data_IF_394332576479
#
_entry.id   IF_394332576479
#
_cell.length_a   1.000
_cell.length_b   1.000
_cell.length_c   1.000
_cell.angle_alpha   90.00
_cell.angle_beta   90.00
_cell.angle_gamma   90.00
#
_symmetry.space_group_name_H-M   'P 1'
#
loop_
_entity.id
_entity.type
_entity.pdbx_description
1 polymer ?
#
# COMPACT_ATOMS: atom_id res chain seq x y z
N UNK A 1 -13.07 0.17 1.99
CA UNK A 1 -12.45 1.74 1.69
C UNK A 1 -12.91 2.14 0.21
N UNK A 2 -14.01 2.82 0.02
CA UNK A 2 -14.55 3.22 -1.25
C UNK A 2 -13.50 3.92 -2.19
N UNK A 3 -13.19 3.49 -2.83
CA UNK A 3 -12.66 4.69 -4.30
C UNK A 3 -13.69 4.81 -5.38
N UNK A 4 -13.35 6.32 -5.87
CA UNK A 4 -14.54 6.32 -7.48
C UNK A 4 -14.43 6.16 -8.27
N UNK A 5 -13.34 5.12 -8.68
CA UNK A 5 -12.88 4.41 -9.77
C UNK A 5 -13.06 3.11 -9.96
N UNK A 6 -13.35 2.46 -11.32
CA UNK A 6 -13.17 1.39 -11.28
C UNK A 6 -12.46 0.16 -10.73
N UNK A 7 -12.17 -1.27 -10.13
CA UNK A 7 -10.95 -1.62 -9.71
C UNK A 7 -9.83 -1.95 -10.38
N UNK A 8 -9.98 -1.65 -11.56
CA UNK A 8 -8.79 -1.79 -12.24
C UNK A 8 -8.22 -0.75 -12.43
N UNK A 9 -8.39 0.47 -12.31
CA UNK A 9 -7.42 1.87 -12.15
C UNK A 9 -7.12 2.10 -11.13
N UNK A 10 -7.89 1.52 -9.70
CA UNK A 10 -7.34 1.58 -8.40
C UNK A 10 -6.46 0.54 -8.37
N UNK A 11 -6.76 -0.29 -8.66
CA UNK A 11 -5.98 -1.56 -8.93
C UNK A 11 -3.84 -0.73 -9.30
N UNK A 12 -4.13 -0.65 -10.64
CA UNK A 12 -3.17 -0.22 -11.39
C UNK A 12 -2.57 0.90 -11.05
N UNK A 13 -2.89 2.17 -10.37
CA UNK A 13 -2.51 3.60 -9.41
C UNK A 13 -1.57 2.51 -8.48
N UNK A 14 -2.59 2.09 -7.21
CA UNK A 14 -1.94 1.67 -5.76
C UNK A 14 -0.89 0.79 -5.94
N UNK A 15 -0.38 -0.53 -6.79
CA UNK A 15 0.41 -1.17 -7.02
C UNK A 15 1.59 -0.63 -7.57
N UNK A 16 1.57 0.70 -8.57
CA UNK A 16 2.79 1.25 -9.59
C UNK A 16 3.85 1.73 -8.67
N UNK A 17 5.24 1.42 -7.91
CA UNK A 17 5.84 2.84 -6.69
C UNK A 17 6.07 3.61 -6.91
N UNK A 18 5.48 4.31 -8.54
CA UNK A 18 5.32 5.75 -8.96
C UNK A 18 4.39 6.58 -8.42
N UNK A 19 3.48 6.08 -7.89
CA UNK A 19 2.54 6.21 -7.22
C UNK A 19 2.47 6.95 -6.03
N UNK A 20 3.44 5.83 -5.48
CA UNK A 20 3.35 5.12 -4.04
C UNK A 20 3.20 6.61 -2.74
N UNK A 21 4.33 7.34 -3.03
CA UNK A 21 4.37 9.19 -2.65
C UNK A 21 3.20 9.88 -2.67
N UNK A 22 2.25 9.51 -3.71
CA UNK A 22 1.14 10.70 -3.86
C UNK A 22 -0.21 9.78 -2.59
N UNK A 23 -0.14 8.69 -2.82
CA UNK A 23 -0.92 8.00 -1.82
C UNK A 23 -0.62 7.39 -0.51
N UNK A 24 0.28 7.63 -0.01
CA UNK A 24 1.01 6.91 1.49
C UNK A 24 1.74 8.71 1.48
N UNK A 25 0.91 9.85 2.45
CA UNK A 25 1.82 10.87 3.07
C UNK A 25 3.22 10.58 3.52
N UNK A 26 3.27 9.27 4.58
CA UNK A 26 4.33 9.34 5.25
C UNK A 26 5.35 8.70 4.85
N UNK A 27 5.88 8.67 3.18
CA UNK A 27 6.47 8.36 2.08
C UNK A 27 7.12 9.67 1.61
N UNK A 28 8.02 9.50 1.70
CA UNK A 28 8.97 10.79 0.82
C UNK A 28 9.06 10.37 -0.60
N UNK A 29 9.31 9.51 -0.99
CA UNK A 29 9.39 8.37 -2.15
C UNK A 29 10.26 7.47 -2.11
N UNK A 30 10.09 6.40 -3.40
CA UNK A 30 10.35 5.32 -3.34
C UNK A 30 11.98 5.25 -4.42
N UNK A 31 12.60 4.36 -4.02
CA UNK A 31 14.00 4.30 -4.69
C UNK A 31 14.29 2.79 -5.22
N UNK A 32 15.21 2.44 -5.60
CA UNK A 32 16.05 1.09 -5.89
C UNK A 32 15.14 0.64 -6.49
N UNK A 33 14.13 1.00 -7.41
CA UNK A 33 12.84 -0.41 -7.84
C UNK A 33 13.62 -1.39 -8.90
N UNK A 34 13.22 -2.59 -8.56
CA UNK A 34 14.16 -3.54 -9.28
C UNK A 34 12.93 -5.07 -10.26
N UNK A 35 12.91 -4.71 -11.59
CA UNK A 35 11.64 -5.51 -11.91
C UNK A 35 10.44 -4.88 -12.23
N UNK A 36 9.46 -5.38 -13.01
CA UNK A 36 8.65 -4.81 -13.96
C UNK A 36 7.02 -5.02 -12.44
N UNK A 37 6.13 -4.18 -12.63
CA UNK A 37 4.90 -4.97 -11.64
C UNK A 37 4.41 -6.00 -11.67
N UNK A 38 4.70 -6.58 -10.25
CA UNK A 38 4.57 -8.04 -10.83
C UNK A 38 5.15 -8.83 -9.30
N UNK A 39 5.16 -10.10 -9.19
CA UNK A 39 5.21 -10.49 -7.96
C UNK A 39 6.84 -11.09 -8.52
N UNK A 40 7.39 -10.56 -7.20
CA UNK A 40 9.16 -10.85 -7.01
C UNK A 40 9.62 -9.11 -7.31
N UNK A 41 8.78 -8.05 -8.11
CA UNK A 41 9.54 -6.49 -7.86
C UNK A 41 9.78 -6.23 -6.42
N UNK A 42 10.64 -5.48 -6.31
CA UNK A 42 11.53 -5.49 -5.22
C UNK A 42 12.26 -3.55 -5.34
N UNK A 43 11.84 -3.20 -4.19
CA UNK A 43 12.16 -1.40 -3.76
C UNK A 43 12.36 -1.23 -2.50
N UNK A 44 12.87 0.23 -2.36
CA UNK A 44 12.91 0.94 -1.19
C UNK A 44 11.99 1.91 -1.16
N UNK A 45 11.46 1.93 -0.17
CA UNK A 45 10.93 2.90 0.67
C UNK A 45 11.30 3.94 1.51
N UNK A 46 11.65 5.04 1.56
CA UNK A 46 12.00 6.60 2.23
C UNK A 46 10.44 7.14 2.91
N UNK A 47 10.63 6.66 4.25
CA UNK A 47 9.42 6.92 4.63
C UNK A 47 9.88 8.84 5.35
N UNK A 48 9.38 9.42 6.12
CA UNK A 48 9.24 10.89 7.26
C UNK A 48 9.04 9.78 8.43
N UNK A 49 10.39 9.89 9.27
CA UNK A 49 11.36 10.63 9.09
C UNK A 49 12.78 10.31 8.44
N UNK A 50 12.81 8.81 7.76
CA UNK A 50 14.05 8.39 7.44
C UNK A 50 13.82 6.45 7.15
N UNK A 51 12.73 6.10 7.70
CA UNK A 51 13.04 4.72 7.86
C UNK A 51 12.71 3.85 6.07
N UNK A 52 13.89 3.29 6.01
CA UNK A 52 14.41 2.38 4.62
C UNK A 52 13.88 1.09 4.85
N UNK A 53 12.11 0.86 4.41
CA UNK A 53 12.25 -0.85 4.57
C UNK A 53 12.45 -1.30 3.04
N UNK A 54 13.01 -2.63 3.13
CA UNK A 54 13.17 -3.09 2.00
C UNK A 54 11.51 -4.00 1.61
N UNK A 55 11.35 -3.57 0.29
CA UNK A 55 9.68 -4.10 -0.11
C UNK A 55 9.74 -5.32 -1.23
N UNK A 56 9.01 -5.95 -1.26
CA UNK A 56 8.17 -7.09 -2.12
C UNK A 56 7.08 -7.31 -2.22
N UNK A 57 6.92 -7.07 -4.13
CA UNK A 57 5.22 -8.07 -3.78
C UNK A 57 5.52 -9.58 -4.10
N UNK A 58 4.72 -10.02 -3.40
CA UNK A 58 4.70 -11.40 -2.67
C UNK A 58 3.39 -11.55 -3.55
N UNK A 59 2.22 -10.96 -3.99
CA UNK A 59 0.99 -11.57 -4.38
C UNK A 59 0.66 -10.87 -5.42
N UNK A 60 0.08 -10.93 -6.89
CA UNK A 60 -0.51 -9.72 -7.62
C UNK A 60 -1.53 -10.68 -8.13
N UNK A 61 -2.93 -10.80 -8.11
CA UNK A 61 -4.12 -10.96 -9.23
C UNK A 61 -5.06 -9.98 -9.31
N UNK A 62 -4.52 -9.23 -10.54
CA UNK A 62 -5.10 -8.14 -11.09
C UNK A 62 -6.88 -8.42 -11.64
N UNK A 63 -7.73 -7.32 -11.29
CA UNK A 63 -7.71 -6.62 -10.01
C UNK A 63 -8.17 -6.76 -8.81
N UNK A 64 -8.11 -8.10 -8.63
CA UNK A 64 -8.40 -8.53 -7.40
C UNK A 64 -7.78 -8.55 -5.86
N UNK A 65 -6.26 -8.84 -6.17
CA UNK A 65 -5.96 -8.85 -4.68
C UNK A 65 -4.59 -8.86 -5.08
N UNK A 66 -3.42 -7.93 -4.02
CA UNK A 66 -2.18 -7.53 -4.06
C UNK A 66 -1.43 -7.46 -2.26
N UNK A 67 -1.04 -7.85 -2.50
CA UNK A 67 0.02 -8.23 -1.15
C UNK A 67 1.86 -7.97 -1.38
N UNK A 68 2.19 -7.33 -0.63
CA UNK A 68 3.64 -7.10 -0.26
C UNK A 68 3.87 -7.33 1.18
N UNK A 69 5.05 -7.17 0.91
CA UNK A 69 6.22 -7.36 2.25
C UNK A 69 7.66 -6.22 2.34
N UNK A 70 7.21 -5.79 3.62
CA UNK A 70 8.08 -4.56 4.22
C UNK A 70 8.81 -5.75 4.73
N UNK A 71 10.73 -5.20 5.39
CA UNK A 71 11.79 -5.58 6.17
C UNK A 71 12.36 -4.32 6.58
N UNK A 72 12.36 -3.80 7.73
CA UNK A 72 13.45 -2.97 7.92
C UNK A 72 13.75 -3.61 9.56
N UNK A 73 14.99 -3.69 9.59
CA UNK A 73 15.62 -3.42 11.24
C UNK A 73 15.57 -5.43 11.81
N UNK A 74 14.74 -5.25 12.72
CA UNK A 74 13.88 -6.64 13.57
C UNK A 74 12.19 -6.98 12.95
N UNK A 75 11.71 -5.36 12.40
CA UNK A 75 10.45 -5.36 12.20
C UNK A 75 10.15 -5.85 10.37
N UNK A 76 9.20 -7.02 10.50
CA UNK A 76 8.65 -6.95 9.13
C UNK A 76 7.31 -6.89 9.12
N UNK A 77 6.55 -6.11 7.93
CA UNK A 77 4.72 -5.76 7.72
C UNK A 77 4.66 -6.77 6.47
N UNK A 78 3.49 -6.79 6.39
CA UNK A 78 3.08 -7.84 5.46
C UNK A 78 1.04 -6.84 5.19
N UNK A 79 1.51 -6.34 3.80
CA UNK A 79 0.09 -5.62 3.60
C UNK A 79 -0.70 -6.50 2.37
N UNK A 80 -1.58 -6.57 2.39
CA UNK A 80 -2.80 -7.59 1.65
C UNK A 80 -3.75 -6.17 1.35
N UNK A 81 -3.78 -5.72 -0.18
CA UNK A 81 -5.24 -5.05 -0.34
C UNK A 81 -6.23 -6.07 -1.24
N UNK A 82 -7.53 -5.99 -1.11
CA UNK A 82 -8.92 -6.97 -1.51
C UNK A 82 -9.66 -5.83 -2.41
N UNK A 83 -9.86 -6.13 -3.80
CA UNK A 83 -10.43 -4.89 -4.20
C UNK A 83 -11.66 -5.77 -4.51
N UNK A 84 -12.72 -5.18 -5.02
CA UNK A 84 -14.05 -5.19 -5.17
C UNK A 84 -14.95 -4.14 -5.64
N UNK A 85 -15.76 -4.45 -7.03
CA UNK A 85 -16.49 -3.66 -7.94
C UNK A 85 -17.81 -3.16 -6.97
N UNK A 86 -17.82 -2.20 -7.08
CA UNK A 86 -19.19 -1.92 -6.02
C UNK A 86 -19.63 -0.14 -6.91
N UNK A 87 -20.72 -0.02 -6.92
CA UNK A 87 -21.89 1.21 -7.27
C UNK A 87 -21.14 2.03 -6.74
N UNK A 88 -20.96 3.12 -8.18
CA UNK A 88 -19.83 4.44 -8.29
C UNK A 88 -18.24 4.03 -8.09
N UNK A 89 -17.80 2.92 -8.31
CA UNK A 89 -16.42 2.72 -7.85
C UNK A 89 -16.15 1.13 -7.51
N UNK A 90 -14.88 0.77 -6.58
CA UNK A 90 -14.32 0.27 -5.90
C UNK A 90 -14.67 0.03 -4.50
N UNK A 91 -14.67 -0.79 -3.84
CA UNK A 91 -14.33 -1.17 -2.43
C UNK A 91 -12.88 -1.65 -2.53
N UNK A 92 -11.91 -1.00 -1.72
CA UNK A 92 -10.71 -1.58 -1.43
C UNK A 92 -10.70 -1.69 0.19
N UNK A 93 -10.21 -3.40 0.34
CA UNK A 93 -10.55 -3.56 1.88
C UNK A 93 -8.96 -4.07 2.02
N UNK A 94 -8.29 -3.22 3.28
CA UNK A 94 -6.66 -3.76 3.62
C UNK A 94 -6.81 -4.27 4.60
N UNK A 95 -5.55 -5.55 4.78
CA UNK A 95 -5.01 -6.51 5.64
C UNK A 95 -3.82 -5.81 5.67
N UNK A 96 -3.23 -5.36 7.19
CA UNK A 96 -2.06 -4.83 7.66
C UNK A 96 -1.80 -5.87 8.71
N UNK A 97 -0.49 -6.84 8.55
CA UNK A 97 0.48 -7.23 9.32
C UNK A 97 1.53 -6.78 10.18
N UNK A 98 1.82 -6.83 11.16
CA UNK A 98 3.06 -6.18 11.74
C UNK A 98 3.74 -7.59 13.16
N UNK A 99 5.33 -8.01 12.24
CA UNK A 99 5.59 -8.59 13.24
C UNK A 99 7.18 -8.20 13.67
N UNK A 100 7.63 -8.48 14.96
CA UNK A 100 8.89 -7.95 15.01
C UNK A 100 9.65 -8.91 15.98
N UNK A 101 11.11 -9.67 15.77
CA UNK A 101 11.66 -10.15 16.37
C UNK A 101 12.17 -9.56 17.78
N UNK A 102 12.58 -10.44 18.79
CA UNK A 102 13.13 -10.10 20.05
C UNK A 102 12.41 -9.11 21.15
N UNK A 103 13.05 -8.41 21.70
CA UNK A 103 12.14 -7.69 22.84
C UNK A 103 11.13 -6.74 22.07
N UNK A 104 11.21 -6.50 21.18
CA UNK A 104 10.73 -5.27 19.76
C UNK A 104 9.00 -6.03 19.70
N UNK A 105 9.17 -7.43 19.93
CA UNK A 105 7.50 -7.69 19.89
C UNK A 105 6.42 -7.29 20.59
N UNK A 106 6.72 -6.70 21.60
CA UNK A 106 5.78 -6.41 22.23
C UNK A 106 5.55 -4.62 21.35
N UNK A 107 6.33 -4.01 21.25
CA UNK A 107 5.60 -2.87 20.33
C UNK A 107 5.20 -3.39 19.01
N UNK A 108 5.59 -4.45 18.55
CA UNK A 108 4.76 -4.72 17.46
C UNK A 108 3.43 -5.18 17.16
N UNK A 109 2.78 -5.41 18.57
CA UNK A 109 1.74 -5.81 18.59
C UNK A 109 0.79 -4.41 18.92
N UNK A 110 1.34 -3.61 19.21
CA UNK A 110 0.59 -2.64 19.37
C UNK A 110 0.60 -1.83 18.34
N UNK A 111 1.49 -1.66 17.49
CA UNK A 111 1.54 -1.11 16.01
C UNK A 111 0.56 -2.29 15.41
N UNK A 112 0.39 -3.41 15.47
CA UNK A 112 0.01 -4.31 14.45
C UNK A 112 -1.57 -3.57 14.02
N UNK A 113 -2.09 -3.82 15.81
CA UNK A 113 -3.62 -3.27 15.93
C UNK A 113 -3.74 -1.51 15.24
N UNK A 114 -3.04 -0.95 15.39
CA UNK A 114 -3.29 0.46 14.86
C UNK A 114 -2.79 0.61 13.50
N UNK A 115 -2.04 -0.14 12.42
CA UNK A 115 -1.65 -0.29 10.95
C UNK A 115 -2.62 -0.02 10.10
N UNK A 116 -4.16 -1.23 10.33
CA UNK A 116 -4.84 -0.74 9.45
C UNK A 116 -5.69 0.74 9.71
N UNK A 117 -5.44 1.33 10.59
CA UNK A 117 -6.13 2.82 10.67
C UNK A 117 -5.17 3.65 9.83
N UNK A 118 -4.04 3.37 9.85
CA UNK A 118 -2.57 4.17 8.78
C UNK A 118 -3.50 3.37 7.34
N UNK A 119 -3.08 3.01 6.97
CA UNK A 119 -3.40 1.99 5.56
C UNK A 119 -4.72 2.81 5.34
N UNK A 120 -5.99 2.50 6.21
CA UNK A 120 -7.18 3.33 5.51
C UNK A 120 -7.13 4.59 5.31
N UNK A 121 -6.38 5.81 6.24
CA UNK A 121 -5.75 6.69 5.78
C UNK A 121 -5.53 7.20 4.74
N UNK A 122 -4.02 6.36 4.34
CA UNK A 122 -3.81 6.30 2.99
C UNK A 122 -4.51 6.31 1.64
N UNK A 123 -5.36 5.37 1.88
CA UNK A 123 -6.65 4.92 0.42
C UNK A 123 -7.60 5.56 0.36
N UNK A 124 -7.78 6.70 2.10
CA UNK A 124 -8.73 7.58 1.35
C UNK A 124 -8.05 8.86 1.00
N UNK A 125 -7.08 9.17 1.27
CA UNK A 125 -5.98 10.00 0.34
C UNK A 125 -5.92 9.90 -1.41
N UNK A 126 -5.65 7.93 -1.63
CA UNK A 126 -6.11 7.84 -2.29
C UNK A 126 -7.23 7.95 -3.30
N UNK A 127 -8.01 7.49 -2.78
CA UNK A 127 -9.64 8.04 -3.19
C UNK A 127 -9.58 9.45 -3.75
N UNK A 128 -9.24 10.43 -2.84
CA UNK A 128 -9.31 12.15 -3.20
C UNK A 128 -8.67 12.41 -4.53
N UNK A 129 -7.15 11.78 -4.97
CA UNK A 129 -6.41 11.94 -5.95
C UNK A 129 -6.93 11.63 -7.00
N UNK A 130 -7.56 9.86 -6.96
CA UNK A 130 -8.30 9.10 -8.32
C UNK A 130 -9.28 9.84 -8.94
N UNK A 131 -10.40 10.47 -7.36
CA UNK A 131 -11.43 11.13 -7.86
C UNK A 131 -11.24 12.49 -8.77
N UNK A 132 -10.29 13.33 -8.20
CA UNK A 132 -9.61 14.40 -8.91
C UNK A 132 -9.65 14.25 -9.80
N UNK A 133 -8.55 13.54 -10.60
CA UNK A 133 -7.93 12.78 -11.72
C UNK A 133 -9.12 12.65 -13.06
N UNK A 134 -10.37 11.85 -12.19
CA UNK A 134 -11.66 11.44 -13.21
C UNK A 134 -12.67 12.70 -13.27
N UNK A 135 -13.17 13.83 -12.93
CA UNK A 135 -13.31 14.51 -13.16
C UNK A 135 -12.45 15.70 -13.79
N UNK A 136 -11.52 15.55 -14.18
CA UNK A 136 -10.57 16.50 -15.05
C UNK A 136 -10.20 16.40 -16.79
N UNK A 137 -10.93 15.04 -16.50
CA UNK A 137 -11.04 14.12 -18.07
C UNK A 137 -11.88 14.23 -18.77
N UNK A 138 -13.23 14.77 -18.29
CA UNK A 138 -14.35 14.91 -18.58
C UNK A 138 -14.61 15.83 -18.88
#
# INVERSE_FOLDING_TARGET
>A
MHLPVPPEVAFDYLVDPANRAEWQPSLARVEDVVGPVGVGQRWVDVTRPGLRPLMETTELDRPHRWTERGTWRTFSAELTLEFAPAPGGCEVEPTMRLRARGPAGLAARVLDRLAPLAVRADLRNAGRILGSRSRGTA
#
